data_IF_143249289718
#
_entry.id   IF_143249289718
#
_cell.length_a   1.000
_cell.length_b   1.000
_cell.length_c   1.000
_cell.angle_alpha   90.00
_cell.angle_beta   90.00
_cell.angle_gamma   90.00
#
_symmetry.space_group_name_H-M   'P 1'
#
loop_
_entity.id
_entity.type
_entity.pdbx_description
1 polymer ?
#
# COMPACT_ATOMS: atom_id res chain seq x y z
N UNK A 1 53.09 12.08 25.15
CA UNK A 1 51.86 12.64 25.65
C UNK A 1 50.92 13.88 25.15
N UNK A 2 49.69 13.40 24.76
CA UNK A 2 48.53 14.31 24.65
C UNK A 2 47.04 13.28 24.31
N UNK A 3 46.75 12.83 24.94
CA UNK A 3 44.97 12.27 24.95
C UNK A 3 44.15 13.58 24.70
N UNK A 4 43.11 13.81 23.63
CA UNK A 4 42.32 14.20 23.42
C UNK A 4 40.87 13.35 23.28
N UNK A 5 39.87 14.42 24.21
CA UNK A 5 38.79 13.81 24.97
C UNK A 5 37.76 13.27 23.74
N UNK A 6 36.84 11.98 23.48
CA UNK A 6 35.65 12.00 23.64
C UNK A 6 34.51 13.14 24.16
N UNK A 7 33.76 13.72 23.57
CA UNK A 7 32.80 14.54 23.43
C UNK A 7 31.24 13.80 23.05
N UNK A 8 31.03 13.38 24.26
CA UNK A 8 29.35 12.91 23.88
C UNK A 8 28.40 13.89 23.23
N UNK A 9 27.69 13.71 22.51
CA UNK A 9 27.07 14.70 21.82
C UNK A 9 25.72 13.81 22.49
N UNK A 10 24.36 14.59 22.84
CA UNK A 10 23.03 14.31 23.39
C UNK A 10 21.51 14.26 22.96
N UNK A 11 21.53 12.93 22.42
CA UNK A 11 20.11 12.52 21.76
C UNK A 11 19.11 12.47 22.53
N UNK A 12 18.56 14.27 21.99
CA UNK A 12 17.65 14.81 22.44
C UNK A 12 17.20 16.56 22.07
N UNK A 13 16.58 16.37 20.72
CA UNK A 13 15.87 17.51 19.94
C UNK A 13 15.08 17.10 19.11
N UNK A 14 13.61 16.73 19.75
CA UNK A 14 12.58 16.75 18.64
C UNK A 14 11.40 17.17 19.42
N UNK A 15 10.62 17.91 18.56
CA UNK A 15 9.74 18.77 19.11
C UNK A 15 8.70 17.50 19.20
N UNK A 16 7.55 17.73 20.14
CA UNK A 16 6.67 16.97 20.51
C UNK A 16 5.26 16.94 20.00
N UNK A 17 4.56 15.97 19.31
CA UNK A 17 3.21 16.04 18.87
C UNK A 17 2.45 16.31 19.88
N UNK A 18 1.75 17.57 19.59
CA UNK A 18 0.62 18.14 20.45
C UNK A 18 0.22 19.39 19.60
N UNK A 19 -1.60 19.02 19.25
CA UNK A 19 -2.08 20.48 18.93
C UNK A 19 -1.63 21.27 17.63
N UNK A 20 -2.82 21.82 17.18
CA UNK A 20 -4.28 22.26 16.88
C UNK A 20 -5.62 21.81 15.79
N UNK A 21 -6.57 21.81 16.42
CA UNK A 21 -7.59 21.32 15.91
C UNK A 21 -8.47 22.73 15.49
N UNK A 22 -9.38 22.44 13.94
CA UNK A 22 -10.34 23.00 13.72
C UNK A 22 -10.64 24.55 13.50
N UNK A 23 -12.04 24.24 12.50
CA UNK A 23 -13.11 25.62 11.93
C UNK A 23 -12.55 26.20 10.88
N UNK A 24 -13.67 26.44 10.01
CA UNK A 24 -14.79 26.98 10.23
C UNK A 24 -15.87 26.44 9.00
N UNK A 25 -16.69 26.37 9.44
CA UNK A 25 -18.28 26.40 8.59
C UNK A 25 -18.94 27.51 8.09
N UNK A 26 -19.53 27.33 6.89
CA UNK A 26 -20.30 28.71 6.44
C UNK A 26 -21.57 28.11 6.21
N UNK A 27 -22.10 29.47 6.58
CA UNK A 27 -23.67 29.50 6.67
C UNK A 27 -24.46 30.12 5.77
N UNK A 28 -25.54 30.67 4.69
CA UNK A 28 -26.46 29.89 4.94
C UNK A 28 -27.48 30.05 3.97
N UNK A 29 -28.65 29.62 3.53
CA UNK A 29 -29.84 30.20 2.63
C UNK A 29 -31.02 29.72 2.71
N UNK A 30 -31.72 30.45 3.56
CA UNK A 30 -32.94 29.71 3.36
C UNK A 30 -33.70 30.35 2.59
N UNK A 31 -34.94 29.55 2.34
CA UNK A 31 -35.74 29.03 1.55
C UNK A 31 -37.20 28.86 2.26
N UNK A 32 -38.18 29.99 2.66
CA UNK A 32 -39.51 29.29 2.84
C UNK A 32 -40.28 28.87 1.71
N UNK A 33 -41.38 27.71 2.07
CA UNK A 33 -41.87 27.36 0.80
C UNK A 33 -42.88 26.33 2.11
N UNK A 34 -44.56 26.85 2.14
CA UNK A 34 -45.19 26.08 3.21
C UNK A 34 -46.14 25.33 1.79
N UNK A 35 -46.43 24.14 1.46
CA UNK A 35 -47.64 23.83 1.63
C UNK A 35 -48.03 22.21 2.08
N UNK A 36 -49.44 22.07 2.28
CA UNK A 36 -50.29 21.17 3.23
C UNK A 36 -50.35 20.22 2.51
N UNK A 37 -50.76 18.80 2.15
CA UNK A 37 -51.56 18.19 2.00
C UNK A 37 -51.25 17.08 2.85
N UNK A 38 -52.48 16.16 3.34
CA UNK A 38 -53.42 15.30 4.14
C UNK A 38 -53.53 14.21 3.19
N UNK A 39 -52.99 13.07 2.82
CA UNK A 39 -53.19 11.39 2.50
C UNK A 39 -52.94 10.13 3.15
N UNK A 40 -54.01 9.72 3.64
CA UNK A 40 -53.78 8.46 4.03
C UNK A 40 -54.18 7.57 3.31
N UNK A 41 -53.56 6.48 3.31
CA UNK A 41 -54.17 4.97 2.48
C UNK A 41 -53.00 4.18 3.39
N UNK A 42 -53.85 3.12 4.09
CA UNK A 42 -53.70 2.27 4.69
C UNK A 42 -53.95 0.47 3.76
N UNK A 43 -52.73 0.35 3.57
CA UNK A 43 -53.18 -1.38 2.77
C UNK A 43 -52.41 -2.30 3.27
N UNK A 44 -52.85 -3.41 4.23
CA UNK A 44 -52.49 -4.52 4.14
C UNK A 44 -51.73 -5.74 3.59
N UNK A 45 -50.29 -5.25 2.87
CA UNK A 45 -49.64 -6.49 2.85
C UNK A 45 -49.35 -7.64 3.55
N UNK A 46 -49.96 -8.54 3.24
CA UNK A 46 -49.46 -10.05 4.32
C UNK A 46 -48.21 -10.14 4.23
N UNK A 47 -47.51 -10.38 5.47
CA UNK A 47 -46.11 -10.90 5.54
C UNK A 47 -46.26 -12.60 5.44
N UNK A 48 -44.90 -12.54 4.74
CA UNK A 48 -44.91 -14.21 4.65
C UNK A 48 -43.53 -14.28 5.90
N UNK A 49 -43.85 -15.63 6.29
CA UNK A 49 -42.34 -15.84 7.24
C UNK A 49 -41.58 -15.84 6.89
N UNK A 50 -40.35 -14.78 6.17
CA UNK A 50 -39.40 -15.46 5.71
C UNK A 50 -38.46 -16.03 6.85
N UNK A 51 -38.13 -17.45 7.02
CA UNK A 51 -37.20 -18.11 7.53
C UNK A 51 -35.97 -17.17 7.82
N UNK A 52 -35.68 -16.43 9.03
CA UNK A 52 -34.38 -15.75 9.28
C UNK A 52 -33.30 -17.07 9.33
N UNK A 53 -33.04 -17.77 7.88
CA UNK A 53 -31.24 -17.92 8.35
C UNK A 53 -30.55 -17.37 8.78
N UNK A 54 -30.03 -17.59 10.07
CA UNK A 54 -28.88 -16.67 10.89
C UNK A 54 -27.07 -16.90 9.62
N UNK A 55 -26.87 -15.70 9.59
CA UNK A 55 -26.00 -15.58 8.87
C UNK A 55 -24.42 -16.36 9.45
N UNK A 56 -24.26 -17.17 9.01
CA UNK A 56 -23.01 -18.14 9.09
C UNK A 56 -21.71 -17.34 9.00
N UNK A 57 -21.23 -17.49 10.00
CA UNK A 57 -19.46 -16.23 9.32
C UNK A 57 -19.10 -17.05 8.89
N UNK A 58 -19.35 -17.04 7.10
CA UNK A 58 -18.31 -16.51 5.92
C UNK A 58 -17.37 -15.89 6.66
N UNK A 59 -16.28 -17.01 6.73
CA UNK A 59 -14.88 -16.36 6.81
C UNK A 59 -14.79 -15.45 5.73
N UNK A 60 -14.50 -13.84 6.23
CA UNK A 60 -14.21 -12.58 4.92
C UNK A 60 -13.33 -13.36 3.80
N UNK A 61 -13.42 -13.18 2.73
CA UNK A 61 -12.67 -13.69 1.57
C UNK A 61 -12.02 -12.25 1.87
N UNK A 62 -10.54 -12.54 1.65
CA UNK A 62 -9.82 -11.27 1.74
C UNK A 62 -9.78 -10.57 0.74
N UNK A 63 -9.78 -9.53 0.62
CA UNK A 63 -9.81 -8.85 -1.33
C UNK A 63 -8.43 -8.61 -1.46
N UNK A 64 -8.16 -9.69 -2.88
CA UNK A 64 -6.71 -9.63 -2.73
C UNK A 64 -6.84 -9.48 -4.04
N UNK A 65 -5.39 -9.24 -5.13
CA UNK A 65 -5.56 -8.40 -5.97
C UNK A 65 -4.44 -9.29 -6.85
N UNK A 66 -4.47 -10.22 -7.83
CA UNK A 66 -3.38 -10.89 -8.65
C UNK A 66 -2.67 -10.41 -9.73
N UNK A 67 -1.43 -10.97 -10.38
CA UNK A 67 -1.48 -10.02 -11.20
C UNK A 67 -0.01 -9.18 -10.94
N UNK A 68 0.43 -9.21 -9.41
CA UNK A 68 1.81 -8.58 -9.16
C UNK A 68 3.03 -9.60 -9.45
N UNK A 69 4.09 -9.32 -10.28
CA UNK A 69 5.07 -9.74 -10.54
C UNK A 69 6.38 -9.59 -10.56
N UNK A 70 6.86 -10.54 -10.59
CA UNK A 70 8.71 -9.74 -9.79
C UNK A 70 9.36 -9.50 -11.67
N UNK A 71 9.82 -8.61 -11.21
CA UNK A 71 10.65 -8.03 -12.38
C UNK A 71 12.63 -8.67 -12.22
N UNK A 72 12.96 -9.62 -13.10
CA UNK A 72 14.14 -9.91 -13.46
C UNK A 72 15.32 -8.69 -13.65
N UNK A 73 15.17 -7.52 -14.32
CA UNK A 73 16.03 -6.61 -14.32
C UNK A 73 16.43 -5.79 -13.18
N UNK A 74 15.06 -5.07 -12.51
CA UNK A 74 15.18 -4.37 -11.40
C UNK A 74 15.31 -4.86 -9.94
N UNK A 75 14.51 -6.36 -10.03
CA UNK A 75 13.60 -7.22 -8.81
C UNK A 75 12.88 -6.21 -8.47
N UNK A 76 12.24 -5.30 -8.75
CA UNK A 76 10.92 -4.86 -7.93
C UNK A 76 9.75 -4.95 -8.42
N UNK A 77 8.54 -5.29 -7.25
CA UNK A 77 7.48 -5.64 -7.57
C UNK A 77 6.88 -4.73 -8.22
N UNK A 78 6.09 -5.14 -9.33
CA UNK A 78 5.24 -4.92 -10.79
C UNK A 78 3.70 -5.19 -11.07
N UNK A 79 2.59 -4.52 -11.25
CA UNK A 79 1.62 -4.74 -11.76
C UNK A 79 0.84 -5.07 -13.07
N UNK A 80 1.05 -6.39 -13.67
CA UNK A 80 1.26 -6.78 -14.56
C UNK A 80 -0.54 -6.57 -15.54
N UNK A 81 -1.13 -6.23 -15.05
CA UNK A 81 -2.84 -5.80 -15.60
C UNK A 81 -2.81 -4.65 -16.35
N UNK A 82 -2.24 -4.11 -17.44
CA UNK A 82 -2.26 -3.15 -18.54
C UNK A 82 -1.72 -3.94 -19.65
N UNK A 83 -1.89 -3.30 -20.88
CA UNK A 83 -0.99 -3.57 -22.10
C UNK A 83 0.48 -3.81 -22.22
N UNK A 84 0.80 -2.28 -21.07
CA UNK A 84 2.36 -2.05 -21.52
C UNK A 84 2.95 -2.69 -19.80
N UNK A 85 4.18 -2.91 -19.64
CA UNK A 85 4.67 -2.83 -18.43
C UNK A 85 5.35 -1.92 -17.65
N UNK A 86 4.72 -0.79 -18.06
CA UNK A 86 5.33 0.48 -16.95
C UNK A 86 6.60 0.87 -17.35
N UNK A 87 7.20 1.73 -17.09
CA UNK A 87 8.57 2.53 -16.91
C UNK A 87 9.56 1.42 -15.90
N UNK A 88 10.49 0.99 -16.45
CA UNK A 88 11.37 -0.21 -15.74
C UNK A 88 12.92 1.07 -15.39
N UNK A 89 13.32 0.94 -14.03
CA UNK A 89 15.04 1.38 -13.50
C UNK A 89 15.95 0.94 -14.69
N UNK A 90 15.77 -0.03 -15.50
CA UNK A 90 16.69 -0.64 -16.07
C UNK A 90 16.74 -0.25 -17.72
N UNK A 91 16.05 0.45 -17.83
CA UNK A 91 14.94 0.84 -19.36
C UNK A 91 13.54 0.25 -19.82
N UNK A 92 12.86 0.45 -20.86
CA UNK A 92 11.71 0.22 -21.35
C UNK A 92 10.66 -0.29 -20.42
N UNK A 93 10.10 -1.47 -20.67
CA UNK A 93 9.25 -2.02 -19.66
C UNK A 93 9.49 -2.81 -19.05
N UNK A 94 8.99 -3.15 -17.81
CA UNK A 94 9.27 -4.63 -16.65
C UNK A 94 9.61 -5.66 -17.05
N UNK A 95 10.05 -6.66 -16.85
CA UNK A 95 9.91 -8.35 -17.28
C UNK A 95 9.73 -9.19 -16.45
N UNK A 96 8.76 -9.23 -16.69
CA UNK A 96 7.81 -10.45 -15.70
C UNK A 96 8.68 -12.08 -15.30
N UNK A 97 9.58 -12.73 -14.18
CA UNK A 97 9.32 -13.98 -13.72
C UNK A 97 9.12 -14.18 -12.43
N UNK A 98 8.82 -15.97 -12.64
CA UNK A 98 9.10 -16.45 -11.28
C UNK A 98 6.93 -16.53 -10.69
N UNK A 99 6.64 -16.13 -9.44
CA UNK A 99 5.24 -16.68 -8.58
C UNK A 99 4.30 -15.11 -9.38
N UNK A 100 3.16 -15.50 -9.32
CA UNK A 100 1.79 -14.16 -9.65
C UNK A 100 1.66 -14.27 -7.97
N UNK A 101 1.77 -12.97 -7.79
CA UNK A 101 1.72 -12.81 -6.61
C UNK A 101 -0.12 -12.20 -6.52
N UNK A 102 -0.63 -12.19 -4.93
CA UNK A 102 -2.06 -12.47 -5.14
C UNK A 102 -2.04 -11.39 -3.73
N UNK A 103 -1.95 -10.01 -3.93
CA UNK A 103 -1.67 -8.97 -3.18
C UNK A 103 -2.69 -8.50 -2.41
N UNK A 104 -3.35 -8.80 -0.51
CA UNK A 104 -4.23 -7.89 -0.11
C UNK A 104 -4.24 -6.95 -0.16
N UNK A 105 -5.64 -5.96 -0.24
CA UNK A 105 -5.91 -4.55 0.11
C UNK A 105 -7.01 -4.21 0.88
N UNK A 106 -7.17 -2.93 1.05
CA UNK A 106 -8.16 -2.24 1.80
C UNK A 106 -8.83 -3.14 2.85
N UNK A 107 -7.96 -3.90 4.20
CA UNK A 107 -8.03 -4.60 4.98
C UNK A 107 -7.12 -3.22 6.10
N UNK A 108 -7.50 -3.49 7.09
CA UNK A 108 -6.74 -2.81 8.47
C UNK A 108 -5.09 -3.80 8.50
N UNK A 109 -4.34 -2.39 8.57
CA UNK A 109 -2.84 -2.82 9.45
C UNK A 109 -3.13 -3.43 10.92
N UNK A 110 -2.12 -4.72 10.70
CA UNK A 110 -1.93 -5.16 12.17
C UNK A 110 -0.50 -5.20 12.12
N UNK A 111 -0.06 -6.21 13.62
CA UNK A 111 1.09 -5.79 14.21
C UNK A 111 2.32 -6.61 12.85
N UNK A 112 1.84 -7.98 11.95
CA UNK A 112 2.28 -8.15 10.86
C UNK A 112 2.00 -8.09 10.08
N UNK A 113 1.46 -7.05 9.34
CA UNK A 113 0.76 -6.50 8.23
C UNK A 113 0.32 -5.18 8.28
N UNK A 114 1.43 -4.54 6.96
CA UNK A 114 1.69 -3.43 7.16
C UNK A 114 0.91 -2.65 6.13
N UNK A 115 0.12 -1.50 6.27
CA UNK A 115 -0.49 -0.82 5.01
C UNK A 115 0.34 0.56 4.17
N UNK A 116 -0.75 1.21 3.44
CA UNK A 116 0.08 2.46 2.77
C UNK A 116 0.88 1.88 1.31
N UNK A 117 1.31 0.86 1.14
CA UNK A 117 1.54 0.16 -0.31
C UNK A 117 0.53 0.66 -1.25
N UNK A 118 1.06 1.33 -2.15
CA UNK A 118 0.38 1.90 -3.26
C UNK A 118 0.72 1.38 -4.85
N UNK A 119 0.39 1.47 -5.76
CA UNK A 119 0.34 1.03 -6.93
C UNK A 119 1.04 2.38 -7.71
N UNK A 120 1.84 2.38 -8.71
CA UNK A 120 2.51 3.81 -9.37
C UNK A 120 1.85 3.57 -10.59
N UNK A 121 1.08 4.77 -11.28
CA UNK A 121 0.52 4.75 -12.71
C UNK A 121 1.67 5.04 -13.63
N UNK A 122 2.93 5.54 -13.15
CA UNK A 122 4.08 5.84 -14.14
C UNK A 122 4.96 4.59 -14.10
N UNK A 123 5.38 3.90 -13.44
CA UNK A 123 6.17 2.67 -13.46
C UNK A 123 5.23 1.03 -13.61
N UNK A 124 4.48 1.20 -12.81
CA UNK A 124 3.52 0.25 -12.19
C UNK A 124 4.24 -0.58 -11.30
N UNK A 125 4.79 0.21 -10.60
CA UNK A 125 5.52 -0.79 -9.58
C UNK A 125 4.67 -0.61 -8.39
N UNK A 126 5.19 -1.36 -7.43
CA UNK A 126 4.63 -0.97 -5.76
C UNK A 126 5.73 -0.03 -5.12
N UNK A 127 4.92 0.86 -4.36
CA UNK A 127 5.71 2.11 -3.42
C UNK A 127 5.11 1.96 -2.25
N UNK A 128 5.80 2.15 -1.29
CA UNK A 128 5.12 2.67 -0.29
C UNK A 128 4.81 4.21 0.14
N UNK A 129 3.72 4.48 0.47
CA UNK A 129 3.34 5.90 -0.13
C UNK A 129 3.59 6.69 1.93
N UNK A 130 4.36 6.28 2.38
CA UNK A 130 4.32 6.84 3.88
C UNK A 130 5.13 8.07 4.24
N UNK A 131 5.79 8.68 3.22
CA UNK A 131 6.20 10.19 3.26
C UNK A 131 6.08 10.64 2.30
N UNK A 132 6.49 11.78 2.65
CA UNK A 132 6.01 13.23 1.98
C UNK A 132 6.65 13.53 0.49
N UNK A 133 7.68 12.79 0.32
CA UNK A 133 8.61 13.47 -1.48
C UNK A 133 8.09 11.62 -2.23
N UNK A 134 7.31 10.75 -1.73
CA UNK A 134 6.71 9.67 -2.82
C UNK A 134 7.78 9.18 -3.51
N UNK A 135 9.25 8.93 -3.10
CA UNK A 135 9.97 8.45 -3.22
C UNK A 135 10.47 8.57 -5.05
N UNK A 136 11.62 8.32 -5.22
CA UNK A 136 12.05 8.20 -7.04
C UNK A 136 11.74 6.90 -7.67
N UNK A 137 11.05 7.75 -8.81
CA UNK A 137 10.38 6.81 -9.71
C UNK A 137 11.35 6.65 -11.06
N UNK A 138 11.52 5.62 -11.43
CA UNK A 138 12.28 5.11 -12.73
C UNK A 138 11.70 6.60 -13.80
N UNK A 139 10.47 6.62 -13.69
CA UNK A 139 9.77 7.73 -15.02
C UNK A 139 10.40 9.21 -14.77
N UNK A 140 11.64 9.32 -13.87
CA UNK A 140 12.41 10.93 -13.96
C UNK A 140 11.33 11.79 -12.68
N UNK A 141 9.84 11.30 -11.79
CA UNK A 141 9.46 12.27 -10.71
C UNK A 141 9.44 11.39 -9.71
N UNK A 142 9.01 12.17 -8.62
CA UNK A 142 8.09 11.20 -7.34
C UNK A 142 7.48 9.90 -8.14
N UNK A 143 6.91 8.74 -7.29
CA UNK A 143 5.74 7.86 -7.85
C UNK A 143 4.11 8.62 -7.50
N UNK A 144 3.55 8.17 -8.22
CA UNK A 144 2.27 8.24 -8.46
C UNK A 144 0.86 7.69 -7.95
N UNK A 145 0.92 8.06 -6.87
CA UNK A 145 -0.09 6.89 -6.45
C UNK A 145 -1.25 6.75 -7.30
N UNK A 146 -1.53 5.24 -7.20
CA UNK A 146 -2.79 5.08 -7.76
C UNK A 146 -4.12 4.00 -7.21
N UNK A 147 -5.30 3.25 -7.50
CA UNK A 147 -5.63 2.17 -6.95
C UNK A 147 -5.98 1.57 -5.47
N UNK A 148 -5.50 1.02 -5.15
CA UNK A 148 -5.65 0.38 -3.55
C UNK A 148 -4.81 0.69 -2.87
N UNK A 149 -5.02 0.32 -1.62
CA UNK A 149 -4.06 0.50 -0.63
C UNK A 149 -3.77 -1.14 -0.19
N UNK A 150 -2.32 -1.35 -0.43
CA UNK A 150 -2.51 -2.77 -0.65
C UNK A 150 -1.56 -3.31 1.21
N UNK A 151 -2.03 -3.83 1.75
CA UNK A 151 -1.07 -4.44 3.02
C UNK A 151 -0.53 -5.52 2.99
N UNK A 152 0.70 -5.72 3.59
CA UNK A 152 1.45 -6.07 2.92
C UNK A 152 1.86 -7.40 4.09
N UNK A 153 1.97 -8.56 4.38
CA UNK A 153 2.15 -9.29 5.70
C UNK A 153 3.69 -9.25 5.56
N UNK A 154 4.46 -9.23 6.81
CA UNK A 154 5.47 -9.22 7.21
C UNK A 154 5.71 -9.79 8.34
N UNK A 155 7.36 -10.30 8.75
CA UNK A 155 7.74 -10.37 9.93
C UNK A 155 6.64 -12.04 10.35
N UNK A 156 6.45 -12.75 9.33
CA UNK A 156 5.67 -14.27 9.45
C UNK A 156 6.74 -15.42 9.03
N UNK A 157 6.30 -16.78 9.19
CA UNK A 157 6.93 -17.91 8.56
C UNK A 157 6.46 -17.80 7.09
N UNK A 158 7.50 -17.91 6.28
CA UNK A 158 6.91 -18.23 4.88
C UNK A 158 6.42 -19.82 4.71
N UNK A 159 5.53 -19.97 3.97
CA UNK A 159 4.79 -21.54 3.47
C UNK A 159 4.69 -21.80 2.15
N UNK A 160 4.38 -22.75 1.63
CA UNK A 160 4.17 -23.21 0.24
C UNK A 160 3.53 -22.07 -0.56
N UNK A 161 3.00 -21.21 -0.31
CA UNK A 161 2.31 -20.53 -0.97
C UNK A 161 2.41 -19.13 -0.73
N UNK A 162 3.60 -18.89 0.00
CA UNK A 162 4.07 -17.31 0.18
C UNK A 162 5.36 -17.28 0.51
N UNK A 163 6.08 -16.35 -0.33
CA UNK A 163 7.52 -15.98 -0.56
C UNK A 163 7.84 -14.96 0.82
N UNK A 164 8.99 -15.30 0.98
CA UNK A 164 9.63 -14.03 2.25
C UNK A 164 10.74 -13.28 1.43
N UNK A 165 11.52 -12.63 1.92
CA UNK A 165 12.93 -11.92 1.61
C UNK A 165 12.47 -10.47 0.50
N UNK A 166 11.19 -10.12 0.27
CA UNK A 166 10.80 -8.91 -0.02
C UNK A 166 10.58 -7.66 1.17
N UNK A 167 11.81 -6.48 0.20
CA UNK A 167 12.14 -5.42 0.70
C UNK A 167 11.97 -4.12 0.85
N UNK A 168 11.40 -3.27 1.44
CA UNK A 168 11.43 -1.90 1.13
C UNK A 168 13.39 -0.98 0.84
N UNK A 169 13.14 -0.74 -0.19
CA UNK A 169 13.91 0.09 -0.37
C UNK A 169 14.09 2.00 0.04
N UNK A 170 14.71 2.85 0.63
CA UNK A 170 14.62 4.10 1.68
C UNK A 170 15.04 4.79 0.48
N UNK A 171 15.60 5.01 -0.93
CA UNK A 171 16.02 5.50 -1.92
C UNK A 171 14.94 5.74 -2.50
N UNK A 172 13.98 4.80 -3.24
CA UNK A 172 13.24 4.68 -4.55
C UNK A 172 11.76 4.59 -3.59
N UNK A 173 11.65 3.89 -2.29
CA UNK A 173 10.46 3.59 -1.61
C UNK A 173 9.73 2.39 -1.89
N UNK A 174 10.40 1.61 -3.41
CA UNK A 174 10.08 0.57 -3.92
C UNK A 174 9.79 -0.69 -3.04
N UNK A 175 9.32 -1.74 -3.12
CA UNK A 175 9.29 -3.06 -2.71
C UNK A 175 10.24 -3.98 -3.74
N UNK A 176 11.20 -4.56 -3.27
CA UNK A 176 12.09 -5.60 -4.46
C UNK A 176 12.35 -6.54 -3.52
N UNK A 177 12.55 -7.80 -4.58
CA UNK A 177 12.85 -9.07 -4.00
C UNK A 177 14.32 -9.13 -3.56
N UNK A 178 15.23 -9.27 -1.95
CA UNK A 178 16.71 -9.46 -1.57
C UNK A 178 16.72 -10.89 -1.87
N UNK A 179 16.25 -11.43 -2.73
CA UNK A 179 17.25 -13.40 -3.01
C UNK A 179 18.56 -13.42 -3.62
N UNK A 180 18.90 -12.13 -4.39
CA UNK A 180 19.74 -12.40 -5.52
C UNK A 180 21.31 -11.76 -5.21
N UNK A 181 22.25 -11.87 -4.98
CA UNK A 181 23.19 -10.77 -5.01
C UNK A 181 23.77 -9.59 -5.50
N UNK A 182 22.65 -9.42 -6.73
CA UNK A 182 23.06 -7.73 -6.83
C UNK A 182 21.74 -6.83 -6.35
N UNK A 183 21.35 -7.35 -5.86
CA UNK A 183 19.41 -6.23 -5.47
C UNK A 183 19.14 -5.28 -6.32
N UNK A 184 19.23 -5.91 -7.81
CA UNK A 184 18.50 -5.12 -8.70
C UNK A 184 18.77 -3.64 -8.72
N UNK A 185 18.50 -3.24 -10.24
CA UNK A 185 18.94 -1.84 -10.63
C UNK A 185 17.39 -0.89 -10.27
N UNK A 186 18.29 0.39 -8.99
CA UNK A 186 17.40 1.17 -8.40
C UNK A 186 17.34 2.57 -8.93
N UNK A 187 16.19 2.96 -9.29
CA UNK A 187 16.14 4.22 -10.21
C UNK A 187 16.77 5.44 -9.60
N UNK A 188 17.03 5.16 -8.02
CA UNK A 188 18.10 5.93 -7.63
C UNK A 188 20.02 5.99 -8.13
N UNK A 189 20.06 5.08 -9.04
CA UNK A 189 20.91 5.20 -9.80
C UNK A 189 22.31 3.67 -9.38
N UNK A 190 21.94 3.09 -8.36
CA UNK A 190 22.18 2.26 -7.64
C UNK A 190 21.70 0.55 -7.33
N UNK A 191 21.83 0.09 -6.89
CA UNK A 191 21.33 -1.47 -6.36
C UNK A 191 20.46 -0.66 -5.33
N UNK A 192 19.19 -1.79 -5.31
CA UNK A 192 18.22 -1.60 -4.10
C UNK A 192 18.91 -1.80 -2.85
N UNK A 193 18.93 -0.90 -1.59
CA UNK A 193 19.05 -0.99 -0.41
C UNK A 193 17.99 -1.25 0.80
N UNK A 194 18.45 -2.18 1.84
CA UNK A 194 17.74 -3.10 2.55
C UNK A 194 16.99 -1.95 3.52
N UNK A 195 15.96 -1.63 3.97
CA UNK A 195 15.39 -0.97 4.80
C UNK A 195 13.90 -1.78 5.64
N UNK A 196 13.40 -1.90 6.75
CA UNK A 196 11.95 -1.78 6.85
C UNK A 196 11.66 -3.05 7.63
N UNK A 197 10.68 -4.08 7.35
CA UNK A 197 10.13 -5.17 7.17
C UNK A 197 10.73 -5.92 6.20
N UNK A 198 10.91 -7.67 7.04
CA UNK A 198 10.90 -8.27 6.11
C UNK A 198 9.31 -9.14 5.14
N UNK A 199 9.00 -8.64 4.05
CA UNK A 199 7.68 -8.66 3.61
C UNK A 199 7.77 -10.24 3.06
N UNK A 200 6.47 -10.91 3.52
CA UNK A 200 6.33 -11.96 3.06
C UNK A 200 4.62 -12.29 2.10
N UNK A 201 5.04 -12.13 1.34
CA UNK A 201 4.15 -12.01 -0.29
C UNK A 201 3.04 -13.84 -0.79
N UNK A 202 1.67 -13.14 -0.44
CA UNK A 202 1.19 -14.45 -0.93
C UNK A 202 1.66 -14.71 -2.62
N UNK A 203 1.37 -15.81 -2.95
CA UNK A 203 0.82 -16.01 -4.77
C UNK A 203 0.24 -17.14 -4.89
N UNK A 204 0.08 -17.61 -6.18
CA UNK A 204 -0.84 -18.62 -6.97
C UNK A 204 -0.11 -19.71 -7.12
#
# INVERSE_FOLDING_TARGET
MGFLTVRDEDPQSRPGRRAVLARALGLAAAGLGTAAAVGAATGPASASPAKTSSPAKTKAALANQADWRFCTKCYGMFFRGYPTDGACPAGSGHDAAGYNFNLPYNIPETPTAQHNWRFCTKCYGMFFWGYPDDGRCPAGNAHAAAGYDFVLPHDIPETATTQRNWRFCPKCYGLYYYGYPTNGRCPAGNAHSVAGYDFVLPHL
#
